data_IF_453497999270
#
_entry.id   IF_453497999270
#
_cell.length_a   1.000
_cell.length_b   1.000
_cell.length_c   1.000
_cell.angle_alpha   90.00
_cell.angle_beta   90.00
_cell.angle_gamma   90.00
#
_symmetry.space_group_name_H-M   'P 1'
#
loop_
_entity.id
_entity.type
_entity.pdbx_description
1 polymer ?
#
# COMPACT_ATOMS: atom_id res chain seq x y z
N UNK A 1 3.24 11.37 32.31
CA UNK A 1 5.00 11.42 31.74
C UNK A 1 4.68 12.47 29.98
N UNK A 2 5.58 13.29 30.21
CA UNK A 2 5.78 14.43 29.51
C UNK A 2 6.76 14.23 28.66
N UNK A 3 7.10 14.08 27.23
CA UNK A 3 7.92 13.80 26.08
C UNK A 3 7.78 15.16 25.46
N UNK A 4 9.33 15.70 25.68
CA UNK A 4 9.46 17.47 24.77
C UNK A 4 10.12 17.18 23.68
N UNK A 5 10.87 17.32 22.45
CA UNK A 5 12.03 17.61 21.91
C UNK A 5 12.54 18.94 22.21
N UNK A 6 13.87 18.50 22.61
CA UNK A 6 14.83 19.81 23.74
C UNK A 6 15.97 19.70 22.92
N UNK A 7 16.43 21.25 22.56
CA UNK A 7 18.18 20.78 21.98
C UNK A 7 18.81 21.00 23.12
N UNK A 8 20.22 19.85 23.18
CA UNK A 8 20.74 19.22 24.14
C UNK A 8 21.19 20.02 25.33
N UNK A 9 20.92 21.10 25.06
CA UNK A 9 21.28 22.39 26.25
C UNK A 9 20.44 23.20 26.63
N UNK A 10 18.71 22.53 26.09
CA UNK A 10 17.81 23.38 27.35
C UNK A 10 17.22 22.07 27.91
N UNK A 11 18.03 21.01 28.01
CA UNK A 11 17.64 19.49 28.90
C UNK A 11 17.14 20.16 30.02
N UNK A 12 15.56 20.31 30.96
CA UNK A 12 15.70 20.42 32.39
C UNK A 12 16.45 19.40 33.24
N UNK A 13 17.29 20.27 34.27
CA UNK A 13 17.88 19.29 35.42
C UNK A 13 17.00 18.03 35.81
N UNK A 14 17.28 16.83 35.75
CA UNK A 14 16.25 15.77 35.55
C UNK A 14 15.47 14.70 35.02
N UNK A 15 15.21 15.74 33.82
CA UNK A 15 14.95 14.94 32.74
C UNK A 15 15.68 13.77 32.18
N UNK A 16 15.13 12.25 32.25
CA UNK A 16 15.76 11.15 31.36
C UNK A 16 15.89 11.36 30.02
N UNK A 17 17.15 11.50 29.12
CA UNK A 17 17.20 11.04 27.78
C UNK A 17 17.28 10.39 27.46
N UNK A 18 16.19 10.01 26.25
CA UNK A 18 15.84 9.04 25.57
C UNK A 18 16.26 9.40 24.37
N UNK A 19 16.55 7.88 23.99
CA UNK A 19 16.94 7.64 22.15
C UNK A 19 15.70 7.97 21.46
N UNK A 20 15.57 7.78 20.09
CA UNK A 20 14.78 7.83 19.19
C UNK A 20 13.42 7.00 19.61
N UNK A 21 14.84 5.36 19.69
CA UNK A 21 14.12 3.86 19.44
C UNK A 21 13.35 3.91 20.89
N UNK A 22 13.93 4.23 21.88
CA UNK A 22 12.95 4.31 22.97
C UNK A 22 11.74 4.76 23.22
N UNK A 23 11.59 5.80 22.54
CA UNK A 23 10.92 7.02 22.51
C UNK A 23 9.61 6.49 21.86
N UNK A 24 9.82 5.66 21.04
CA UNK A 24 8.63 5.11 19.68
C UNK A 24 8.11 4.35 20.49
N UNK A 25 9.22 2.73 21.07
CA UNK A 25 8.54 1.92 22.07
C UNK A 25 8.05 2.46 23.26
N UNK A 26 7.89 3.58 23.75
CA UNK A 26 7.40 4.37 25.07
C UNK A 26 6.11 4.72 24.22
N UNK A 27 6.44 5.30 23.10
CA UNK A 27 4.79 5.93 22.51
C UNK A 27 3.96 4.87 21.87
N UNK A 28 4.52 4.15 21.31
CA UNK A 28 3.67 2.58 21.05
C UNK A 28 2.88 1.63 22.00
N UNK A 29 3.36 1.64 22.97
CA UNK A 29 2.84 1.11 24.54
C UNK A 29 1.79 2.05 24.96
N UNK A 30 2.32 3.08 24.89
CA UNK A 30 1.32 4.10 25.23
C UNK A 30 -0.14 3.89 24.31
N UNK A 31 0.27 3.89 23.06
CA UNK A 31 -0.95 3.49 21.97
C UNK A 31 -1.70 2.75 22.13
N UNK A 32 -0.97 1.68 22.79
CA UNK A 32 -1.89 -0.09 22.75
C UNK A 32 -2.74 0.20 23.99
N UNK A 33 -2.22 0.83 24.61
CA UNK A 33 -2.58 0.57 26.60
C UNK A 33 -3.72 1.70 26.45
N UNK A 34 -3.92 2.75 25.81
CA UNK A 34 -4.73 3.54 25.92
C UNK A 34 -6.31 3.05 26.12
N UNK A 35 -7.24 3.75 26.93
CA UNK A 35 -8.04 3.41 27.39
C UNK A 35 -9.28 3.58 26.61
N UNK A 36 -9.28 4.90 25.78
CA UNK A 36 -10.44 5.01 24.85
C UNK A 36 -10.19 5.05 23.47
N UNK A 37 -10.11 3.49 23.07
CA UNK A 37 -9.73 3.38 21.09
C UNK A 37 -10.85 3.99 20.13
N UNK A 38 -11.64 4.31 20.81
CA UNK A 38 -12.36 5.27 19.73
C UNK A 38 -11.57 7.18 19.70
N UNK A 39 -11.02 7.46 20.28
CA UNK A 39 -10.05 8.43 20.29
C UNK A 39 -9.06 8.56 19.57
N UNK A 40 -8.20 7.51 19.51
CA UNK A 40 -6.89 6.69 18.70
C UNK A 40 -7.26 6.28 17.18
N UNK A 41 -8.20 5.57 17.26
CA UNK A 41 -8.66 4.84 16.30
C UNK A 41 -7.94 5.18 14.88
N UNK A 42 -7.89 6.23 14.60
CA UNK A 42 -7.19 6.57 13.66
C UNK A 42 -5.60 6.03 12.88
N UNK A 43 -5.25 6.29 14.63
CA UNK A 43 -3.46 5.41 14.84
C UNK A 43 -3.66 4.47 15.29
N UNK A 44 -4.56 3.76 15.23
CA UNK A 44 -5.07 2.13 15.78
C UNK A 44 -5.12 1.32 14.34
N UNK A 45 -5.99 1.81 13.61
CA UNK A 45 -6.80 1.29 12.79
C UNK A 45 -6.13 1.75 11.38
N UNK A 46 -5.50 3.02 10.80
CA UNK A 46 -4.78 3.74 10.29
C UNK A 46 -4.44 2.71 8.83
N UNK A 47 -3.13 2.03 9.37
CA UNK A 47 -2.58 1.50 8.62
C UNK A 47 -3.21 -0.05 8.03
N UNK A 48 -3.86 -0.70 8.56
CA UNK A 48 -4.83 -1.50 8.27
C UNK A 48 -5.77 -1.61 7.00
N UNK A 49 -6.46 -0.41 7.48
CA UNK A 49 -7.35 0.41 6.49
C UNK A 49 -6.67 0.81 5.26
N UNK A 50 -5.37 1.33 5.08
CA UNK A 50 -5.15 1.72 4.21
C UNK A 50 -4.56 0.34 3.15
N UNK A 51 -4.10 -0.26 4.16
CA UNK A 51 -3.86 -1.80 3.68
C UNK A 51 -4.98 -2.49 2.70
N UNK A 52 -5.84 -2.47 3.74
CA UNK A 52 -7.54 -3.01 3.44
C UNK A 52 -7.92 -2.30 1.73
N UNK A 53 -7.43 -0.86 1.89
CA UNK A 53 -7.75 0.08 0.44
C UNK A 53 -7.10 -0.65 -0.60
N UNK A 54 -5.61 -1.00 -0.65
CA UNK A 54 -4.61 -1.62 -1.72
C UNK A 54 -5.40 -2.86 -1.99
N UNK A 55 -5.45 -3.70 -1.28
CA UNK A 55 -6.38 -5.21 -1.56
C UNK A 55 -7.64 -5.47 -2.37
N UNK A 56 -8.69 -4.08 -2.19
CA UNK A 56 -9.80 -3.79 -2.68
C UNK A 56 -9.35 -3.64 -4.09
N UNK A 57 -8.46 -2.29 -4.34
CA UNK A 57 -8.09 -1.98 -5.34
C UNK A 57 -7.23 -2.71 -6.87
N UNK A 58 -6.15 -3.42 -5.64
CA UNK A 58 -6.04 -4.04 -6.78
C UNK A 58 -6.56 -5.65 -6.68
N UNK A 59 -7.62 -5.91 -6.02
CA UNK A 59 -8.34 -7.14 -6.95
C UNK A 59 -9.65 -6.54 -7.86
N UNK A 60 -9.96 -5.57 -7.53
CA UNK A 60 -10.70 -4.79 -9.12
C UNK A 60 -10.03 -4.73 -9.92
N UNK A 61 -8.78 -3.84 -10.35
CA UNK A 61 -7.98 -4.03 -11.30
C UNK A 61 -7.93 -5.27 -12.10
N UNK A 62 -7.34 -6.68 -10.63
CA UNK A 62 -6.93 -7.68 -11.40
C UNK A 62 -8.29 -8.31 -12.53
N UNK A 63 -9.54 -8.72 -11.23
CA UNK A 63 -10.60 -8.69 -11.95
C UNK A 63 -11.15 -8.40 -13.56
N UNK A 64 -11.08 -7.24 -13.98
CA UNK A 64 -10.88 -6.11 -14.94
C UNK A 64 -10.37 -6.39 -15.81
N UNK A 65 -9.02 -7.23 -15.81
CA UNK A 65 -8.38 -7.32 -17.35
C UNK A 65 -8.40 -8.76 -17.45
N UNK A 66 -8.74 -9.59 -16.29
CA UNK A 66 -9.46 -11.00 -16.27
C UNK A 66 -10.62 -11.47 -16.88
N UNK A 67 -11.68 -10.85 -16.60
CA UNK A 67 -12.99 -10.43 -17.37
C UNK A 67 -12.75 -10.00 -18.69
N UNK A 68 -12.02 -9.08 -18.84
CA UNK A 68 -11.53 -8.48 -20.98
C UNK A 68 -10.94 -9.41 -21.25
N UNK A 69 -10.35 -10.68 -21.49
CA UNK A 69 -9.53 -11.92 -21.76
C UNK A 69 -10.21 -13.15 -21.04
N UNK A 70 -11.19 -13.23 -20.90
CA UNK A 70 -11.90 -14.52 -20.19
C UNK A 70 -11.20 -15.48 -19.41
N UNK A 71 -10.06 -15.16 -18.91
CA UNK A 71 -9.62 -15.93 -17.90
C UNK A 71 -10.05 -16.42 -17.08
N UNK A 72 -10.91 -17.33 -17.39
CA UNK A 72 -11.97 -17.84 -16.36
C UNK A 72 -11.12 -18.16 -14.94
N UNK A 73 -11.30 -19.63 -15.12
CA UNK A 73 -10.24 -20.28 -12.99
C UNK A 73 -8.96 -20.25 -13.88
N UNK A 74 -8.96 -20.27 -14.61
CA UNK A 74 -6.57 -20.37 -14.86
C UNK A 74 -6.24 -19.47 -14.29
N UNK A 75 -5.02 -19.71 -13.57
CA UNK A 75 -4.10 -18.96 -12.89
C UNK A 75 -4.70 -18.46 -11.80
N UNK A 76 -6.01 -18.44 -11.60
CA UNK A 76 -6.34 -17.13 -10.07
C UNK A 76 -5.69 -16.99 -9.32
N UNK A 77 -5.23 -18.01 -8.43
CA UNK A 77 -4.03 -17.87 -7.04
C UNK A 77 -2.39 -17.70 -7.74
N UNK A 78 -2.13 -17.88 -9.02
CA UNK A 78 -0.58 -17.51 -9.16
C UNK A 78 -0.74 -16.58 -9.67
N UNK A 79 -1.85 -15.23 -10.22
CA UNK A 79 -1.93 -14.16 -10.46
C UNK A 79 -2.37 -13.09 -9.07
N UNK A 80 -2.98 -13.91 -8.29
CA UNK A 80 -3.62 -13.19 -7.20
C UNK A 80 -2.87 -12.47 -6.12
N UNK A 81 -1.49 -13.86 -5.81
CA UNK A 81 -0.58 -13.85 -4.75
C UNK A 81 0.43 -12.54 -5.72
N UNK A 82 1.48 -12.45 -6.51
CA UNK A 82 1.90 -11.38 -6.57
C UNK A 82 1.39 -10.01 -7.10
N UNK A 83 -0.04 -9.92 -7.59
CA UNK A 83 -0.51 -8.58 -7.94
C UNK A 83 -1.29 -8.03 -6.81
N UNK A 84 -1.55 -9.28 -6.34
CA UNK A 84 -2.57 -8.55 -5.11
C UNK A 84 -1.66 -8.12 -3.55
N UNK A 85 -1.68 -9.76 -2.74
CA UNK A 85 -1.02 -9.98 -1.72
C UNK A 85 0.31 -9.17 -1.65
N UNK A 86 1.08 -9.17 -2.24
CA UNK A 86 2.39 -8.61 -2.50
C UNK A 86 2.51 -7.50 -2.49
N UNK A 87 2.33 -6.52 -3.14
CA UNK A 87 2.08 -5.28 -2.96
C UNK A 87 1.02 -4.82 -1.79
N UNK A 88 -0.07 -5.39 -0.84
CA UNK A 88 -0.58 -4.95 0.04
C UNK A 88 0.53 -5.31 1.32
N UNK A 89 0.84 -6.00 1.36
CA UNK A 89 1.81 -6.57 2.62
C UNK A 89 3.08 -5.44 2.44
N UNK A 90 3.76 -5.27 1.09
CA UNK A 90 4.73 -3.86 1.23
C UNK A 90 3.93 -2.84 1.70
N UNK A 91 2.49 -2.14 0.92
CA UNK A 91 2.23 -1.03 1.74
C UNK A 91 1.66 -1.44 3.13
N UNK A 92 2.10 -2.24 3.84
CA UNK A 92 2.05 -2.49 5.29
C UNK A 92 2.84 -2.06 5.94
N UNK A 93 4.23 -2.57 5.30
CA UNK A 93 5.19 -2.56 5.80
C UNK A 93 5.91 -1.04 5.69
N UNK A 94 5.93 -0.54 4.66
CA UNK A 94 6.29 0.81 4.20
C UNK A 94 5.44 1.51 4.88
N UNK A 95 4.44 1.87 5.15
CA UNK A 95 3.52 2.76 5.87
C UNK A 95 3.94 2.36 7.06
N UNK A 96 3.92 1.55 8.02
CA UNK A 96 4.38 1.37 9.05
C UNK A 96 5.78 2.00 9.67
N UNK A 97 6.31 1.57 9.26
CA UNK A 97 8.22 1.83 8.60
C UNK A 97 8.21 3.63 8.67
N UNK A 98 7.86 3.95 7.69
CA UNK A 98 7.95 5.59 7.14
C UNK A 98 7.34 6.45 7.97
N UNK A 99 5.80 5.96 7.52
CA UNK A 99 4.95 7.03 8.49
C UNK A 99 4.91 7.06 9.04
N UNK A 100 4.17 5.95 9.80
CA UNK A 100 3.61 6.02 11.23
C UNK A 100 4.80 5.80 12.63
N UNK A 101 5.82 5.64 12.06
CA UNK A 101 7.53 6.13 12.49
C UNK A 101 7.08 7.44 12.94
N UNK A 102 7.59 8.08 11.99
CA UNK A 102 7.23 9.85 11.52
C UNK A 102 6.16 10.51 12.62
N UNK A 103 5.28 9.64 12.40
CA UNK A 103 3.91 10.40 13.23
C UNK A 103 4.07 10.69 14.43
N UNK A 104 4.39 8.95 14.91
CA UNK A 104 4.70 8.60 16.61
C UNK A 104 5.87 10.10 16.87
N UNK A 105 6.99 9.71 16.38
CA UNK A 105 7.92 10.49 16.58
C UNK A 105 8.16 12.21 16.18
N UNK A 106 6.92 12.55 15.69
CA UNK A 106 6.58 14.39 15.54
C UNK A 106 7.83 15.35 14.64
N UNK A 107 8.54 14.37 14.03
CA UNK A 107 10.02 14.59 13.54
C UNK A 107 9.67 14.98 11.96
N UNK A 108 8.47 15.38 11.53
CA UNK A 108 8.26 15.62 9.61
C UNK A 108 7.38 16.70 10.21
N UNK A 109 6.96 17.13 9.18
CA UNK A 109 5.95 18.25 9.17
C UNK A 109 4.43 17.84 8.05
N UNK A 110 3.72 18.05 8.47
CA UNK A 110 2.04 17.22 8.17
C UNK A 110 2.18 16.76 6.81
N UNK A 111 2.34 17.89 6.03
CA UNK A 111 2.03 17.64 4.59
C UNK A 111 2.97 16.70 3.86
N UNK A 112 4.66 16.47 4.86
CA UNK A 112 5.27 15.44 3.95
C UNK A 112 4.83 14.17 4.81
N UNK A 113 4.45 13.85 5.60
CA UNK A 113 4.01 12.73 6.11
C UNK A 113 2.51 12.25 5.22
N UNK A 114 1.89 13.52 5.10
CA UNK A 114 0.85 13.20 3.91
C UNK A 114 1.18 12.98 2.27
N UNK A 115 2.12 13.40 2.08
CA UNK A 115 2.23 13.36 0.82
C UNK A 115 3.51 11.75 0.40
N UNK A 116 4.03 11.44 1.38
CA UNK A 116 4.79 10.37 1.21
C UNK A 116 3.95 9.12 1.50
N UNK A 117 2.92 9.33 2.03
CA UNK A 117 1.79 8.07 2.39
C UNK A 117 0.79 7.91 1.02
N UNK A 118 0.75 9.14 0.19
CA UNK A 118 0.07 9.32 -0.89
C UNK A 118 1.04 8.23 -1.50
N UNK A 119 2.27 8.53 -2.18
CA UNK A 119 2.94 8.25 -2.80
C UNK A 119 3.19 6.42 -2.62
N UNK A 120 3.21 5.95 -1.47
CA UNK A 120 3.41 4.60 -1.36
C UNK A 120 2.18 4.27 -1.64
N UNK A 121 0.55 4.33 -1.05
CA UNK A 121 -0.49 3.87 -1.68
C UNK A 121 -0.76 4.39 -3.39
N UNK A 122 -0.26 5.04 -4.27
CA UNK A 122 -0.28 5.00 -5.18
C UNK A 122 0.82 3.87 -5.72
N UNK A 123 2.08 3.56 -5.33
CA UNK A 123 2.73 2.60 -5.96
C UNK A 123 2.27 1.70 -5.76
N UNK A 124 2.04 1.16 -4.45
CA UNK A 124 1.41 -0.02 -4.32
C UNK A 124 -0.03 -0.44 -4.71
N UNK A 125 -0.94 0.36 -4.89
CA UNK A 125 -2.32 0.53 -4.99
C UNK A 125 -2.59 0.92 -6.33
N UNK A 126 -1.84 0.95 -7.21
CA UNK A 126 -2.03 1.46 -8.84
C UNK A 126 -0.67 1.18 -9.63
N UNK A 127 0.15 2.03 -9.78
CA UNK A 127 0.95 1.70 -10.85
C UNK A 127 1.81 -0.11 -10.65
N UNK A 128 2.16 -0.56 -9.47
CA UNK A 128 2.21 -1.78 -9.05
C UNK A 128 1.52 -3.03 -9.91
N UNK A 129 -0.07 -2.41 -9.30
CA UNK A 129 -0.95 -3.92 -9.76
C UNK A 129 -1.57 -3.83 -11.09
N UNK A 130 -1.33 -2.63 -11.67
CA UNK A 130 -1.26 -2.56 -13.03
C UNK A 130 -0.73 -2.79 -14.15
N UNK A 131 0.82 -2.68 -13.73
CA UNK A 131 1.69 -3.64 -14.44
C UNK A 131 2.00 -5.18 -14.51
N UNK A 132 1.52 -5.46 -12.87
CA UNK A 132 1.68 -7.03 -12.69
C UNK A 132 0.35 -7.53 -13.43
N UNK A 133 -1.43 -6.80 -13.27
CA UNK A 133 -1.96 -6.97 -13.85
C UNK A 133 -2.12 -7.44 -15.51
N UNK A 134 -1.65 -6.39 -16.34
CA UNK A 134 -1.27 -6.15 -17.86
C UNK A 134 -0.73 -7.48 -18.20
N UNK A 135 0.89 -7.24 -17.52
CA UNK A 135 2.22 -8.23 -17.54
C UNK A 135 1.42 -9.83 -17.48
N UNK A 136 1.45 -9.84 -16.41
CA UNK A 136 0.83 -11.19 -15.51
C UNK A 136 -0.39 -11.81 -16.58
N UNK A 137 -1.58 -11.28 -17.15
CA UNK A 137 -3.02 -11.46 -17.42
C UNK A 137 -2.51 -12.02 -18.95
N UNK A 138 -1.67 -11.04 -19.46
CA UNK A 138 -1.50 -11.02 -21.29
C UNK A 138 -0.63 -12.51 -21.30
N UNK A 139 0.56 -12.88 -20.31
CA UNK A 139 1.39 -13.94 -20.47
C UNK A 139 0.29 -15.18 -20.50
N UNK A 140 -0.58 -14.97 -19.14
CA UNK A 140 -0.98 -16.72 -19.28
C UNK A 140 -2.22 -16.87 -20.70
N UNK A 141 -2.76 -15.82 -20.83
CA UNK A 141 -3.55 -15.23 -21.55
C UNK A 141 -2.93 -16.25 -23.23
N UNK A 142 -2.02 -15.70 -23.76
CA UNK A 142 -0.80 -16.33 -24.59
C UNK A 142 -0.56 -17.55 -24.32
N UNK A 143 -0.19 -18.17 -23.25
CA UNK A 143 0.29 -19.74 -22.72
C UNK A 143 -1.31 -20.50 -22.54
N UNK A 144 -2.28 -20.12 -22.48
CA UNK A 144 -3.53 -20.63 -22.08
C UNK A 144 -4.06 -20.78 -24.13
N UNK A 145 -3.89 -20.55 -25.30
CA UNK A 145 -4.34 -20.43 -26.43
C UNK A 145 -5.68 -19.06 -25.96
N UNK A 146 -6.01 -18.80 -24.83
CA UNK A 146 -7.49 -18.34 -24.56
C UNK A 146 -7.64 -17.08 -25.29
N UNK A 147 -6.60 -16.00 -26.20
CA UNK A 147 -6.64 -15.19 -27.03
C UNK A 147 -5.85 -15.85 -28.41
N UNK A 148 -6.42 -16.52 -29.07
CA UNK A 148 -5.52 -16.69 -30.63
C UNK A 148 -5.30 -15.61 -31.39
N UNK A 149 -4.32 -14.63 -31.17
CA UNK A 149 -3.73 -13.54 -31.74
C UNK A 149 -3.70 -13.85 -33.28
N UNK A 150 -3.75 -15.08 -33.94
CA UNK A 150 -3.51 -15.44 -35.55
C UNK A 150 -4.89 -15.37 -36.21
N UNK A 151 -6.09 -15.33 -35.70
CA UNK A 151 -7.25 -14.74 -36.18
C UNK A 151 -8.29 -13.51 -35.78
N UNK A 152 -7.63 -12.97 -34.46
CA UNK A 152 -8.55 -11.88 -34.22
C UNK A 152 -7.64 -10.59 -34.43
N UNK A 153 -6.33 -10.57 -34.81
CA UNK A 153 -5.36 -9.35 -35.07
C UNK A 153 -6.23 -8.55 -35.74
N UNK A 154 -6.87 -8.80 -36.75
CA UNK A 154 -7.68 -7.68 -37.32
C UNK A 154 -9.16 -6.67 -36.57
N UNK A 155 -9.20 -7.92 -35.67
CA UNK A 155 -10.16 -7.13 -34.62
C UNK A 155 -9.73 -5.95 -33.95
N UNK A 156 -8.47 -6.22 -32.79
CA UNK A 156 -7.84 -5.40 -32.17
C UNK A 156 -7.18 -3.99 -33.18
N UNK A 157 -6.66 -4.22 -34.27
CA UNK A 157 -6.35 -3.01 -34.71
C UNK A 157 -7.53 -2.31 -35.00
N UNK A 158 -8.73 -2.61 -34.97
CA UNK A 158 -9.68 -1.62 -35.88
C UNK A 158 -10.21 -1.23 -34.39
N UNK A 159 -10.21 -1.89 -33.04
CA UNK A 159 -10.55 -0.75 -32.03
C UNK A 159 -9.68 -0.23 -31.34
N UNK A 160 -8.10 -0.12 -31.80
CA UNK A 160 -7.20 0.44 -31.56
C UNK A 160 -7.07 1.92 -32.90
N UNK A 161 -7.87 1.93 -33.82
CA UNK A 161 -7.87 2.86 -34.65
C UNK A 161 -9.37 3.72 -35.07
N UNK A 162 -10.00 3.29 -34.37
CA UNK A 162 -11.68 3.98 -33.90
C UNK A 162 -11.45 4.68 -32.35
N UNK A 163 -10.34 4.87 -31.72
CA UNK A 163 -10.27 6.05 -30.77
C UNK A 163 -8.81 6.99 -30.82
N UNK A 164 -8.45 6.29 -32.25
CA UNK A 164 -7.68 7.79 -32.36
C UNK A 164 -8.48 8.96 -33.47
#
# INVERSE_FOLDING_TARGET
MFIEQAKSNEIPKGAIRLTKDEVYEYMTDLIKKWPNSMEIWALKHGNPILSSAVVITNTLILNYYRQRLKLRNYGRFTLFLPVVVIPSIFSLLFQNSITTRSIVLLEDCPTCIYTQSMFIQMGTGLVYPLMGAIGGTYMFAVKMDTINFKSNGSQMIKELTTHV
#
